data_IF_637401222342
#
_entry.id   IF_637401222342
#
_cell.length_a   1.000
_cell.length_b   1.000
_cell.length_c   1.000
_cell.angle_alpha   90.00
_cell.angle_beta   90.00
_cell.angle_gamma   90.00
#
_symmetry.space_group_name_H-M   'P 1'
#
loop_
_entity.id
_entity.type
_entity.pdbx_description
1 polymer ?
#
# COMPACT_ATOMS: atom_id res chain seq x y z
N UNK A 1 7.32 25.11 -19.44
CA UNK A 1 6.84 24.96 -18.60
C UNK A 1 7.46 24.45 -17.50
N UNK A 2 7.76 25.07 -16.49
CA UNK A 2 8.48 24.39 -15.49
C UNK A 2 7.75 24.02 -14.23
N UNK A 3 7.57 22.34 -14.34
CA UNK A 3 6.64 21.79 -13.53
C UNK A 3 7.96 21.64 -12.25
N UNK A 4 8.41 22.38 -12.01
CA UNK A 4 9.26 22.66 -10.33
C UNK A 4 8.12 22.19 -9.12
N UNK A 5 7.05 20.95 -9.62
CA UNK A 5 6.21 20.75 -8.22
C UNK A 5 6.77 20.66 -7.04
N UNK A 6 7.04 21.59 -5.92
CA UNK A 6 7.19 21.47 -4.45
C UNK A 6 6.32 20.62 -4.46
N UNK A 7 6.29 19.19 -4.24
CA UNK A 7 5.49 18.19 -3.48
C UNK A 7 5.50 18.49 -2.07
N UNK A 8 4.22 19.74 -2.08
CA UNK A 8 4.14 19.33 -0.26
C UNK A 8 3.91 18.40 0.44
N UNK A 9 4.77 18.19 1.29
CA UNK A 9 4.90 17.15 2.15
C UNK A 9 4.84 18.18 3.12
N UNK A 10 3.52 18.06 3.90
CA UNK A 10 3.28 19.20 5.74
C UNK A 10 1.72 18.33 6.22
N UNK A 11 2.60 17.40 7.05
CA UNK A 11 1.29 17.05 8.32
C UNK A 11 1.14 18.42 9.12
N UNK A 12 -0.36 18.81 8.42
CA UNK A 12 -0.41 19.73 9.43
C UNK A 12 -1.22 19.66 10.77
N UNK A 13 -0.68 19.04 11.78
CA UNK A 13 -0.84 18.88 13.09
C UNK A 13 -0.70 20.21 14.07
N UNK A 14 -0.06 20.59 13.83
CA UNK A 14 0.21 21.73 14.38
C UNK A 14 -0.78 22.86 14.83
N UNK A 15 -2.04 22.60 15.21
CA UNK A 15 -3.29 23.30 15.34
C UNK A 15 -3.61 22.22 16.31
N UNK A 16 -3.26 22.24 18.08
CA UNK A 16 -3.38 21.79 19.17
C UNK A 16 -2.74 20.30 19.62
N UNK A 17 -2.78 20.57 21.46
CA UNK A 17 -2.50 19.60 21.92
C UNK A 17 -3.40 18.40 21.96
N UNK A 18 -2.70 17.16 20.82
CA UNK A 18 -3.58 15.80 20.46
C UNK A 18 -3.37 14.82 21.57
N UNK A 19 -3.33 14.49 22.11
CA UNK A 19 -3.16 13.19 23.03
C UNK A 19 -4.53 12.01 22.35
N UNK A 20 -3.90 11.03 22.12
CA UNK A 20 -2.35 10.38 22.29
C UNK A 20 -1.38 11.46 21.04
N UNK A 21 -0.44 11.83 21.01
CA UNK A 21 0.59 12.51 20.07
C UNK A 21 0.71 11.22 18.59
N UNK A 22 0.14 11.93 17.66
CA UNK A 22 0.59 11.51 16.14
C UNK A 22 2.11 10.13 16.22
N UNK A 23 3.09 11.60 16.51
CA UNK A 23 4.42 11.70 16.06
C UNK A 23 4.99 10.80 17.22
N UNK A 24 4.50 10.56 18.66
CA UNK A 24 4.50 9.18 19.56
C UNK A 24 4.54 7.86 19.16
N UNK A 25 3.23 7.79 18.74
CA UNK A 25 2.74 6.69 18.46
C UNK A 25 3.40 6.12 17.14
N UNK A 26 3.51 6.95 16.36
CA UNK A 26 4.31 6.61 14.95
C UNK A 26 5.74 6.22 15.26
N UNK A 27 6.50 7.21 16.45
CA UNK A 27 7.87 6.62 16.48
C UNK A 27 7.63 5.07 17.42
N UNK A 28 7.18 5.47 18.35
CA UNK A 28 6.69 4.05 19.38
C UNK A 28 6.36 2.84 18.37
N UNK A 29 5.59 2.68 17.28
CA UNK A 29 5.70 1.22 16.75
C UNK A 29 6.48 0.78 15.61
N UNK A 30 7.65 2.34 15.45
CA UNK A 30 8.43 2.00 13.96
C UNK A 30 10.18 1.36 15.28
N UNK A 31 9.77 2.02 16.39
CA UNK A 31 10.39 1.42 17.71
C UNK A 31 10.31 -0.44 18.09
N UNK A 32 9.26 -0.64 18.14
CA UNK A 32 8.96 -1.85 18.40
C UNK A 32 8.82 -2.95 17.80
N UNK A 33 9.27 -3.18 16.29
CA UNK A 33 9.29 -3.87 15.24
C UNK A 33 10.71 -4.70 14.96
N UNK A 34 10.88 -5.75 15.22
CA UNK A 34 12.43 -5.87 14.76
C UNK A 34 12.34 -6.41 12.96
N UNK A 35 13.43 -5.50 12.68
CA UNK A 35 13.40 -5.42 11.22
C UNK A 35 14.12 -7.05 10.51
N UNK A 36 14.84 -7.50 11.13
CA UNK A 36 15.71 -8.85 11.11
C UNK A 36 14.94 -9.95 10.45
N UNK A 37 13.58 -9.91 11.27
CA UNK A 37 12.85 -11.40 11.39
C UNK A 37 12.50 -11.55 9.64
N UNK A 38 12.87 -12.68 8.98
CA UNK A 38 12.79 -13.11 7.86
C UNK A 38 13.39 -12.57 6.70
N UNK A 39 14.39 -11.94 7.11
CA UNK A 39 15.15 -11.70 6.27
C UNK A 39 15.95 -12.17 5.01
N UNK A 40 16.26 -13.16 5.08
CA UNK A 40 17.96 -13.68 4.75
C UNK A 40 17.60 -15.08 3.64
N UNK A 41 16.60 -15.86 3.34
CA UNK A 41 16.40 -16.67 1.84
C UNK A 41 15.51 -16.36 1.17
N UNK A 42 15.43 -15.90 -0.04
CA UNK A 42 14.25 -16.09 -1.25
C UNK A 42 13.82 -16.72 -1.94
N UNK A 43 15.16 -17.51 -2.26
CA UNK A 43 14.81 -18.96 -2.82
C UNK A 43 14.76 -20.03 -2.65
N UNK A 44 13.14 -20.38 -2.53
CA UNK A 44 12.03 -21.44 -2.29
C UNK A 44 11.19 -21.17 -1.38
N UNK A 45 9.71 -21.19 -2.01
CA UNK A 45 8.63 -21.44 -0.50
C UNK A 45 8.57 -20.60 0.78
N UNK A 46 8.82 -19.57 0.41
CA UNK A 46 8.80 -18.75 1.78
C UNK A 46 7.97 -17.90 1.96
N UNK A 47 6.71 -17.77 2.87
CA UNK A 47 5.97 -16.64 3.14
C UNK A 47 6.27 -16.20 4.15
N UNK A 48 6.07 -14.71 3.83
CA UNK A 48 6.25 -13.61 4.29
C UNK A 48 5.14 -12.68 4.65
N UNK A 49 4.67 -12.42 5.59
CA UNK A 49 4.04 -11.41 6.67
C UNK A 49 4.86 -10.32 6.74
N UNK A 50 3.78 -9.68 6.38
CA UNK A 50 3.84 -8.02 7.22
C UNK A 50 2.47 -7.68 7.72
N UNK A 51 2.70 -7.04 8.74
CA UNK A 51 1.80 -6.14 9.60
C UNK A 51 2.22 -5.12 9.90
N UNK A 52 0.73 -4.27 9.85
CA UNK A 52 1.02 -2.76 9.31
C UNK A 52 -0.18 -1.98 10.84
N UNK A 53 -0.22 -1.33 11.50
CA UNK A 53 -0.64 -0.34 12.32
C UNK A 53 -0.94 0.54 11.49
N UNK A 54 -2.86 0.74 11.52
CA UNK A 54 -3.34 1.83 10.46
C UNK A 54 -3.80 3.28 11.30
N UNK A 55 -3.01 4.16 11.66
CA UNK A 55 -3.54 5.62 11.82
C UNK A 55 -3.83 6.58 11.08
N UNK A 56 -4.51 7.82 11.34
CA UNK A 56 -5.38 8.25 10.83
C UNK A 56 -4.44 9.40 10.46
N UNK A 57 -4.96 9.96 9.43
CA UNK A 57 -4.04 11.27 8.88
C UNK A 57 -4.76 12.71 9.64
N UNK A 58 -5.58 12.90 9.64
CA UNK A 58 -7.16 13.78 10.35
C UNK A 58 -7.69 13.40 11.28
N UNK A 59 -7.49 14.05 12.65
CA UNK A 59 -8.35 13.17 13.66
C UNK A 59 -9.61 13.73 13.77
N UNK A 60 -9.85 15.20 12.69
CA UNK A 60 -11.06 16.06 13.21
C UNK A 60 -12.18 15.47 13.02
N UNK A 61 -12.71 14.50 12.47
CA UNK A 61 -13.94 13.17 11.92
C UNK A 61 -13.89 12.45 12.77
N UNK A 62 -12.90 11.61 13.66
CA UNK A 62 -12.42 10.25 14.56
C UNK A 62 -13.33 10.81 15.72
N UNK A 63 -13.74 11.37 15.47
CA UNK A 63 -14.49 11.69 17.33
C UNK A 63 -15.46 10.42 17.92
N UNK A 64 -14.86 9.44 18.29
CA UNK A 64 -15.31 8.30 19.09
C UNK A 64 -15.11 8.51 20.25
N UNK A 65 -16.24 9.42 21.02
CA UNK A 65 -16.36 9.30 22.42
C UNK A 65 -15.98 8.02 23.29
N UNK A 66 -14.44 8.05 23.95
CA UNK A 66 -14.34 7.33 24.93
C UNK A 66 -12.72 7.88 25.11
N UNK A 67 -11.68 7.60 26.01
CA UNK A 67 -10.55 7.44 26.61
C UNK A 67 -9.73 6.64 25.69
N UNK A 68 -9.28 6.45 24.26
CA UNK A 68 -8.32 5.63 23.47
C UNK A 68 -7.08 6.20 23.75
N UNK A 69 -6.18 5.09 24.51
CA UNK A 69 -5.16 5.44 24.96
C UNK A 69 -4.84 5.56 23.47
N UNK A 70 -5.01 4.88 22.55
CA UNK A 70 -3.88 4.10 21.28
C UNK A 70 -5.04 5.54 20.02
N UNK A 71 -4.16 5.62 19.12
CA UNK A 71 -4.52 6.36 18.24
C UNK A 71 -4.82 5.14 16.70
N UNK A 72 -4.12 4.04 17.13
CA UNK A 72 -4.75 2.91 16.16
C UNK A 72 -6.45 2.74 15.62
N UNK A 73 -6.31 2.57 14.60
CA UNK A 73 -7.82 3.02 14.16
C UNK A 73 -8.21 1.65 13.19
N UNK A 74 -6.56 1.10 13.49
CA UNK A 74 -7.34 -0.14 12.06
C UNK A 74 -5.72 -1.42 12.30
N UNK A 75 -5.73 -2.25 11.08
CA UNK A 75 -4.47 -3.14 10.63
C UNK A 75 -4.80 -3.35 9.51
N UNK A 76 -3.59 -3.62 8.87
CA UNK A 76 -2.93 -4.26 7.32
C UNK A 76 -2.56 -4.93 7.73
N UNK A 77 -2.72 -6.21 6.80
CA UNK A 77 -2.31 -7.86 6.61
C UNK A 77 -1.49 -7.85 5.15
N UNK A 78 -0.31 -8.15 5.12
CA UNK A 78 0.04 -8.27 3.98
C UNK A 78 1.01 -9.34 3.90
N UNK A 79 -0.11 -10.67 3.73
CA UNK A 79 1.10 -11.95 3.23
C UNK A 79 1.24 -12.34 1.79
N UNK A 80 2.83 -13.05 1.84
CA UNK A 80 3.08 -13.00 0.39
C UNK A 80 3.70 -14.19 0.19
N UNK A 81 3.24 -15.24 -0.62
CA UNK A 81 4.10 -16.42 -0.72
C UNK A 81 5.04 -16.70 -1.88
N UNK A 82 6.01 -17.29 -2.71
CA UNK A 82 6.34 -17.36 -3.85
C UNK A 82 6.06 -18.83 -4.56
N UNK A 83 5.22 -18.76 -5.74
CA UNK A 83 5.17 -20.34 -5.97
C UNK A 83 5.24 -20.25 -7.53
N UNK A 84 6.39 -21.08 -8.25
CA UNK A 84 6.73 -20.92 -9.98
C UNK A 84 7.01 -19.75 -10.20
N UNK A 85 7.48 -19.35 -10.11
CA UNK A 85 7.64 -17.74 -10.86
C UNK A 85 6.80 -16.66 -10.09
N UNK A 86 5.58 -17.22 -9.43
CA UNK A 86 4.76 -16.29 -8.94
C UNK A 86 5.22 -15.63 -7.75
N UNK A 87 4.10 -14.30 -7.82
CA UNK A 87 4.12 -14.22 -6.65
C UNK A 87 2.25 -14.01 -6.09
N UNK A 88 1.99 -14.54 -5.16
CA UNK A 88 1.09 -14.83 -4.74
C UNK A 88 0.75 -13.98 -3.32
N UNK A 89 -0.14 -13.29 -3.21
CA UNK A 89 -0.93 -11.67 -2.03
C UNK A 89 -1.84 -12.60 -1.40
N UNK A 90 -1.90 -12.27 -0.27
CA UNK A 90 -3.14 -12.54 0.15
C UNK A 90 -3.25 -11.28 1.95
N UNK A 91 -4.29 -10.61 1.24
CA UNK A 91 -4.34 -8.52 2.31
C UNK A 91 -5.06 -8.99 3.07
N UNK A 92 -4.85 -8.67 4.07
CA UNK A 92 -6.31 -7.75 4.86
C UNK A 92 -6.05 -6.51 5.32
N UNK A 93 -7.24 -6.12 5.09
CA UNK A 93 -7.24 -4.12 5.34
C UNK A 93 -8.60 -3.97 6.43
N UNK A 94 -8.64 -3.63 7.55
CA UNK A 94 -9.52 -3.36 8.44
C UNK A 94 -9.18 -2.27 8.97
N UNK A 95 -10.60 -1.22 8.95
CA UNK A 95 -10.29 0.11 9.66
C UNK A 95 -11.34 0.26 10.66
N UNK A 96 -11.42 -0.14 11.52
CA UNK A 96 -12.39 0.10 12.68
C UNK A 96 -13.28 1.31 13.02
N UNK A 97 -12.81 2.67 12.44
CA UNK A 97 -13.45 3.67 12.20
C UNK A 97 -14.48 3.90 11.59
N UNK A 98 -14.05 3.69 9.64
CA UNK A 98 -14.95 3.57 9.12
C UNK A 98 -15.81 2.54 8.83
N UNK A 99 -15.75 1.55 9.58
CA UNK A 99 -16.31 -0.33 9.84
C UNK A 99 -15.35 -0.48 8.14
N UNK A 100 -14.63 -0.30 7.72
CA UNK A 100 -14.00 -1.15 6.53
C UNK A 100 -13.41 -2.17 6.47
N UNK A 101 -13.56 -3.21 5.95
CA UNK A 101 -12.86 -4.75 5.76
C UNK A 101 -12.70 -5.41 4.81
N UNK A 102 -11.55 -5.46 3.97
CA UNK A 102 -11.45 -5.26 3.02
C UNK A 102 -10.31 -6.78 2.66
N UNK A 103 -10.63 -8.04 2.01
CA UNK A 103 -9.72 -9.04 1.52
C UNK A 103 -9.59 -9.01 0.69
N UNK A 104 -8.20 -9.30 -0.09
CA UNK A 104 -7.82 -9.46 -1.61
C UNK A 104 -7.34 -10.99 -1.85
N UNK A 105 -7.24 -11.52 -2.62
CA UNK A 105 -6.29 -12.23 -3.31
C UNK A 105 -5.78 -11.96 -4.69
N UNK A 106 -4.43 -12.09 -5.41
CA UNK A 106 -4.28 -11.43 -6.57
C UNK A 106 -2.60 -12.31 -6.37
N UNK A 107 -2.49 -12.52 -7.69
CA UNK A 107 -0.78 -13.04 -7.90
C UNK A 107 0.10 -11.99 -8.80
N UNK A 108 1.27 -11.46 -8.73
CA UNK A 108 2.10 -10.68 -9.45
C UNK A 108 3.49 -11.92 -10.35
N UNK A 109 3.77 -11.25 -11.80
CA UNK A 109 4.71 -12.26 -11.76
C UNK A 109 6.16 -11.74 -11.02
N UNK A 110 6.99 -12.83 -10.63
CA UNK A 110 8.27 -12.81 -10.21
C UNK A 110 8.96 -11.15 -10.85
N UNK A 111 9.29 -10.27 -11.24
CA UNK A 111 9.63 -8.83 -11.80
C UNK A 111 10.04 -8.35 -10.88
N UNK A 112 10.54 -7.61 -11.26
CA UNK A 112 10.53 -5.69 -9.73
C UNK A 112 9.15 -5.20 -10.22
N UNK A 113 8.69 -4.82 -11.47
CA UNK A 113 7.61 -4.52 -11.21
C UNK A 113 6.15 -4.92 -10.68
N UNK A 114 6.30 -6.10 -10.29
CA UNK A 114 5.18 -7.14 -10.24
C UNK A 114 4.25 -7.29 -10.90
N UNK A 115 4.17 -7.23 -12.39
CA UNK A 115 2.83 -7.68 -12.89
C UNK A 115 2.05 -7.96 -12.83
N UNK A 116 0.54 -7.75 -12.23
CA UNK A 116 -0.27 -8.16 -11.94
C UNK A 116 -0.52 -9.61 -13.28
N UNK A 117 -1.35 -10.73 -12.42
CA UNK A 117 -1.14 -12.03 -13.94
C UNK A 117 -2.29 -12.85 -12.61
N UNK A 118 -3.35 -13.40 -13.95
CA UNK A 118 -4.44 -14.44 -13.39
C UNK A 118 -5.71 -13.58 -13.22
N UNK A 119 -6.29 -14.01 -12.16
CA UNK A 119 -7.55 -13.48 -11.94
C UNK A 119 -7.33 -13.36 -10.40
N UNK A 120 -7.90 -12.02 -9.72
CA UNK A 120 -7.85 -11.85 -8.57
C UNK A 120 -9.31 -11.78 -7.86
N UNK A 121 -9.47 -11.44 -7.01
CA UNK A 121 -10.35 -11.16 -5.84
C UNK A 121 -10.34 -10.27 -5.30
N UNK A 122 -11.88 -9.71 -4.89
CA UNK A 122 -12.26 -8.66 -3.38
C UNK A 122 -12.81 -9.21 -2.60
N UNK A 123 -13.58 -9.34 -1.56
CA UNK A 123 -14.31 -9.45 -0.79
C UNK A 123 -14.20 -7.81 0.10
N UNK A 124 -15.12 -6.59 -0.46
CA UNK A 124 -15.01 -5.65 0.56
C UNK A 124 -16.19 -5.78 1.44
N UNK A 125 -16.38 -5.39 2.61
CA UNK A 125 -17.42 -5.17 3.95
C UNK A 125 -17.58 -3.72 4.88
N UNK A 126 -18.37 -3.59 4.66
CA UNK A 126 -18.88 -2.08 5.48
C UNK A 126 -19.70 -2.74 6.91
N UNK A 127 -18.78 -2.55 7.85
CA UNK A 127 -19.99 -2.83 9.43
C UNK A 127 -20.02 -1.08 10.09
N UNK A 128 -20.00 -0.04 9.49
CA UNK A 128 -20.60 1.00 9.70
C UNK A 128 -21.90 1.05 9.38
N UNK A 129 -23.22 1.44 10.05
CA UNK A 129 -24.45 1.59 9.46
C UNK A 129 -24.94 2.09 8.51
N UNK A 130 -24.14 1.78 7.36
CA UNK A 130 -24.42 2.31 6.26
C UNK A 130 -25.38 1.40 4.88
N UNK A 131 -26.06 1.88 3.58
CA UNK A 131 -26.57 1.09 2.92
C UNK A 131 -26.21 -0.19 2.40
N UNK A 132 -24.88 0.17 2.53
CA UNK A 132 -23.66 -0.94 1.56
C UNK A 132 -23.12 -1.71 2.73
N UNK A 133 -23.20 -2.76 2.63
CA UNK A 133 -23.08 -3.95 3.53
C UNK A 133 -21.52 -4.78 2.90
N UNK A 134 -21.60 -4.93 1.15
CA UNK A 134 -20.79 -6.31 1.18
C UNK A 134 -20.51 -5.67 -0.51
N UNK A 135 -19.12 -5.22 -1.00
CA UNK A 135 -19.33 -5.96 -2.41
C UNK A 135 -18.25 -6.99 -2.14
N UNK A 136 -18.49 -8.22 -3.29
CA UNK A 136 -17.64 -9.14 -4.25
C UNK A 136 -17.06 -9.22 -5.27
N UNK A 137 -16.11 -8.73 -5.75
CA UNK A 137 -15.54 -8.75 -7.04
C UNK A 137 -14.79 -9.31 -7.25
N UNK A 138 -14.78 -9.86 -8.70
CA UNK A 138 -13.27 -10.77 -9.23
C UNK A 138 -12.64 -10.00 -10.45
N UNK A 139 -11.66 -9.64 -11.17
CA UNK A 139 -11.15 -9.41 -12.00
C UNK A 139 -9.86 -10.42 -12.74
N UNK A 140 -9.68 -9.52 -13.82
CA UNK A 140 -8.72 -10.20 -14.89
C UNK A 140 -8.52 -9.37 -15.78
N UNK A 141 -6.97 -9.75 -16.29
CA UNK A 141 -6.80 -8.99 -17.55
C UNK A 141 -6.64 -9.57 -18.91
N UNK A 142 -7.15 -9.04 -19.92
CA UNK A 142 -7.28 -9.75 -21.09
C UNK A 142 -6.14 -9.85 -21.93
N UNK A 143 -5.96 -10.75 -22.90
CA UNK A 143 -5.40 -10.54 -23.86
C UNK A 143 -4.56 -8.98 -24.52
N UNK A 144 -5.73 -8.48 -24.74
CA UNK A 144 -5.40 -6.89 -25.06
C UNK A 144 -5.38 -6.01 -23.95
N UNK A 145 -4.95 -6.41 -22.65
CA UNK A 145 -4.63 -5.28 -21.54
C UNK A 145 -5.69 -4.59 -21.50
N UNK A 146 -6.76 -5.55 -21.49
CA UNK A 146 -8.20 -5.04 -20.97
C UNK A 146 -8.49 -5.48 -19.43
N UNK A 147 -8.87 -4.48 -18.59
CA UNK A 147 -9.18 -4.49 -17.47
C UNK A 147 -10.44 -4.84 -17.28
N UNK A 148 -10.90 -6.43 -16.49
CA UNK A 148 -12.33 -6.39 -16.67
C UNK A 148 -12.89 -7.34 -15.08
N UNK A 149 -14.11 -6.57 -15.02
CA UNK A 149 -14.33 -6.97 -13.32
C UNK A 149 -15.75 -8.17 -13.22
N UNK A 150 -15.39 -8.72 -12.84
CA UNK A 150 -17.21 -9.64 -12.13
C UNK A 150 -17.94 -9.02 -11.23
N UNK A 151 -18.85 -8.39 -11.00
CA UNK A 151 -19.57 -7.60 -9.72
C UNK A 151 -20.62 -8.48 -10.03
N UNK A 152 -21.53 -9.58 -9.52
CA UNK A 152 -23.22 -9.70 -9.39
C UNK A 152 -22.78 -10.54 -10.96
N UNK A 153 -22.47 -11.22 -11.10
CA UNK A 153 -22.14 -12.01 -12.34
C UNK A 153 -22.18 -11.52 -13.54
N UNK A 154 -22.22 -9.64 -13.20
CA UNK A 154 -21.86 -8.96 -14.39
C UNK A 154 -20.49 -8.01 -14.58
N UNK A 155 -19.83 -8.79 -16.19
CA UNK A 155 -19.16 -8.07 -16.61
C UNK A 155 -18.58 -6.77 -17.08
N UNK A 156 -17.96 -6.20 -16.14
CA UNK A 156 -17.65 -4.74 -16.62
C UNK A 156 -15.80 -4.35 -16.75
N UNK A 157 -15.94 -3.50 -17.94
CA UNK A 157 -14.48 -3.00 -18.30
C UNK A 157 -13.54 -1.91 -17.36
N UNK A 158 -13.12 -2.20 -16.74
CA UNK A 158 -12.58 -1.14 -15.89
C UNK A 158 -11.53 -0.08 -16.85
N UNK A 159 -11.35 -0.45 -17.78
CA UNK A 159 -9.95 -0.03 -18.67
C UNK A 159 -9.13 -0.75 -18.99
N UNK A 160 -8.19 0.38 -20.11
CA UNK A 160 -6.87 -0.63 -20.54
C UNK A 160 -5.90 -0.21 -20.25
N UNK A 161 -4.99 -0.54 -20.35
CA UNK A 161 -3.45 -0.27 -19.96
C UNK A 161 -2.46 -0.68 -21.22
N UNK A 162 -1.87 0.67 -21.58
CA UNK A 162 -0.95 1.26 -22.46
C UNK A 162 0.28 -0.08 -22.69
N UNK A 163 0.43 -0.71 -23.65
CA UNK A 163 0.94 -1.92 -23.80
C UNK A 163 3.12 -1.64 -23.32
N UNK A 164 2.86 0.17 -23.10
CA UNK A 164 4.45 0.24 -22.77
C UNK A 164 4.53 0.21 -21.29
N UNK A 165 3.58 0.23 -20.20
CA UNK A 165 3.12 0.34 -19.00
C UNK A 165 3.30 -0.86 -17.98
N UNK A 166 3.67 -1.35 -17.33
CA UNK A 166 3.39 -2.60 -16.24
C UNK A 166 1.89 -2.12 -15.38
N UNK A 167 1.19 -3.14 -15.84
CA UNK A 167 -0.09 -2.96 -14.37
C UNK A 167 0.78 -3.54 -12.87
N UNK A 168 0.45 -2.94 -12.04
CA UNK A 168 0.77 -3.91 -10.63
C UNK A 168 -0.36 -3.30 -10.10
N UNK A 169 -0.74 -3.84 -8.35
CA UNK A 169 -1.45 -3.35 -7.50
C UNK A 169 -1.21 -2.54 -6.64
N UNK A 170 -1.54 -1.94 -5.69
CA UNK A 170 -0.87 -1.04 -4.73
C UNK A 170 -0.54 -1.59 -3.84
N UNK A 171 -1.27 -2.87 -3.49
CA UNK A 171 -0.36 -3.56 -2.41
C UNK A 171 0.78 -4.49 -2.74
N UNK A 172 0.86 -4.80 -3.93
CA UNK A 172 2.32 -5.15 -4.47
C UNK A 172 3.30 -4.34 -4.57
N UNK A 173 2.70 -2.50 -4.22
CA UNK A 173 4.28 -1.79 -4.43
C UNK A 173 5.29 -2.04 -2.91
N UNK A 174 4.47 -2.49 -1.78
CA UNK A 174 5.24 -3.09 -0.85
C UNK A 174 6.37 -3.57 -1.06
N UNK A 175 6.49 -4.22 -2.34
CA UNK A 175 8.13 -5.29 -3.36
C UNK A 175 8.44 -4.40 -3.97
N UNK A 176 7.44 -3.53 -5.35
CA UNK A 176 7.73 -3.10 -6.33
C UNK A 176 8.54 -1.79 -5.88
N UNK A 177 8.15 -1.25 -4.76
CA UNK A 177 9.21 0.17 -4.30
C UNK A 177 10.67 0.22 -4.22
N UNK A 178 10.92 -1.59 -2.98
CA UNK A 178 12.18 -1.66 -3.03
C UNK A 178 12.83 -2.50 -3.76
N UNK A 179 12.40 -2.98 -4.89
CA UNK A 179 12.62 -3.68 -5.73
C UNK A 179 13.78 -2.70 -7.05
N UNK A 180 13.02 -1.72 -6.78
CA UNK A 180 12.93 -0.64 -8.06
C UNK A 180 13.74 0.34 -7.09
N UNK A 181 14.13 0.70 -6.03
CA UNK A 181 14.56 1.78 -5.25
C UNK A 181 15.54 2.52 -6.06
N UNK A 182 16.45 1.80 -6.25
CA UNK A 182 17.95 2.15 -6.51
C UNK A 182 17.71 2.91 -8.35
N UNK A 183 16.77 2.11 -9.32
CA UNK A 183 16.23 2.43 -10.06
C UNK A 183 15.57 4.20 -10.43
N UNK A 184 14.71 4.25 -9.19
CA UNK A 184 13.57 5.18 -9.01
C UNK A 184 14.46 6.50 -8.48
N UNK A 185 15.75 6.62 -7.60
CA UNK A 185 16.88 7.05 -7.14
C UNK A 185 17.73 7.61 -8.37
N UNK A 186 17.97 6.95 -9.07
CA UNK A 186 18.77 7.19 -10.63
C UNK A 186 17.83 8.16 -11.78
N UNK A 187 16.39 8.12 -11.62
CA UNK A 187 15.73 8.30 -12.34
C UNK A 187 15.29 10.11 -11.61
N UNK A 188 15.68 10.79 -12.56
CA UNK A 188 15.06 12.01 -12.93
C UNK A 188 13.66 12.63 -12.56
N UNK A 189 12.85 11.76 -13.19
CA UNK A 189 11.83 12.17 -13.69
C UNK A 189 11.13 10.68 -13.45
N UNK A 190 11.26 9.60 -12.33
CA UNK A 190 10.51 8.64 -12.13
C UNK A 190 10.77 7.55 -12.89
N UNK A 191 9.94 6.79 -12.60
CA UNK A 191 9.51 5.53 -13.27
C UNK A 191 7.68 5.59 -13.34
N UNK A 192 7.82 5.32 -14.82
CA UNK A 192 6.26 5.17 -14.90
C UNK A 192 5.31 3.93 -14.59
N UNK A 193 4.81 3.76 -14.03
CA UNK A 193 3.46 2.88 -13.66
C UNK A 193 1.86 2.58 -14.11
N UNK A 194 1.65 1.72 -14.04
CA UNK A 194 -0.19 1.80 -14.00
C UNK A 194 -0.09 0.87 -12.83
N UNK A 195 -1.65 1.42 -12.05
CA UNK A 195 -1.81 0.98 -10.27
C UNK A 195 -3.44 0.54 -10.85
N UNK A 196 -3.41 -0.77 -10.41
CA UNK A 196 -5.14 -1.51 -10.44
C UNK A 196 -5.12 -1.09 -9.00
N UNK A 197 -5.36 0.18 -7.86
CA UNK A 197 -6.00 0.23 -7.03
C UNK A 197 -7.75 -0.61 -6.15
N UNK A 198 -6.74 -0.80 -5.02
CA UNK A 198 -7.73 -1.94 -5.01
C UNK A 198 -8.26 -2.92 -5.60
N UNK A 199 -7.17 -3.87 -6.67
CA UNK A 199 -7.70 -4.25 -7.45
C UNK A 199 -9.14 -3.85 -8.36
N UNK A 200 -9.59 -2.56 -8.26
CA UNK A 200 -10.99 -2.57 -8.83
C UNK A 200 -10.83 -1.31 -9.85
N UNK A 201 -9.88 0.09 -8.99
CA UNK A 201 -9.88 1.36 -9.68
C UNK A 201 -8.34 1.25 -10.83
N UNK A 202 -8.31 1.06 -12.14
CA UNK A 202 -7.20 1.51 -13.20
C UNK A 202 -6.81 2.87 -12.66
N UNK A 203 -5.63 2.79 -12.76
CA UNK A 203 -4.95 4.10 -12.66
C UNK A 203 -3.07 4.43 -13.51
N UNK A 204 -4.22 3.96 -14.69
CA UNK A 204 -3.52 3.89 -16.10
C UNK A 204 -2.04 5.02 -16.23
N UNK A 205 -1.96 5.74 -15.95
CA UNK A 205 -1.00 7.05 -15.83
C UNK A 205 -0.80 7.47 -14.54
N UNK A 206 0.58 7.02 -13.95
CA UNK A 206 0.88 7.01 -12.50
C UNK A 206 2.45 7.17 -12.59
N UNK A 207 3.07 7.38 -11.71
CA UNK A 207 4.83 8.35 -11.74
C UNK A 207 5.32 7.57 -10.04
N UNK A 208 6.07 6.52 -9.95
CA UNK A 208 6.88 6.48 -9.00
C UNK A 208 7.94 7.51 -8.80
N UNK A 209 8.36 7.62 -7.76
CA UNK A 209 9.58 9.27 -7.73
C UNK A 209 10.58 8.76 -6.29
N UNK A 210 11.45 9.30 -6.87
CA UNK A 210 12.42 9.53 -5.29
C UNK A 210 11.89 11.00 -4.70
N UNK A 211 11.70 11.06 -3.53
CA UNK A 211 10.99 12.25 -2.63
C UNK A 211 12.57 12.61 -1.80
N UNK A 212 13.16 12.00 -0.75
CA UNK A 212 14.01 12.59 0.26
C UNK A 212 14.23 11.54 1.04
N UNK A 213 15.98 11.22 1.55
CA UNK A 213 16.38 10.38 2.58
C UNK A 213 16.72 11.56 4.05
N UNK A 214 15.62 10.28 4.65
CA UNK A 214 15.75 11.52 6.00
C UNK A 214 16.58 10.21 7.44
N UNK A 215 17.55 11.07 8.06
CA UNK A 215 19.09 10.15 9.31
C UNK A 215 17.97 9.96 10.54
N UNK A 216 17.31 10.74 11.07
CA UNK A 216 16.79 10.67 12.37
C UNK A 216 15.40 11.11 12.71
N UNK A 217 14.66 10.32 13.71
CA UNK A 217 15.51 9.26 14.57
C UNK A 217 15.42 8.21 13.60
N UNK A 218 15.02 7.12 12.65
CA UNK A 218 15.45 6.14 11.97
C UNK A 218 15.43 6.52 10.39
N UNK A 219 16.96 6.38 10.16
CA UNK A 219 17.13 6.04 8.71
C UNK A 219 16.35 5.57 7.56
N UNK A 220 15.44 6.45 6.79
CA UNK A 220 14.39 6.24 6.23
C UNK A 220 14.32 6.94 4.91
N UNK A 221 14.50 6.04 3.34
CA UNK A 221 14.48 6.28 2.13
C UNK A 221 12.88 7.11 1.57
N UNK A 222 12.80 8.16 1.25
CA UNK A 222 11.34 8.64 1.00
C UNK A 222 11.17 8.32 -0.39
N UNK A 223 10.08 8.10 -0.59
CA UNK A 223 9.18 7.95 -2.52
C UNK A 223 8.02 8.14 -2.41
N UNK A 224 7.64 8.82 -3.59
CA UNK A 224 6.25 8.97 -3.64
C UNK A 224 5.44 8.50 -5.31
N UNK A 225 4.10 8.06 -5.02
CA UNK A 225 3.41 8.17 -6.21
C UNK A 225 2.79 9.18 -6.45
N UNK A 226 2.13 8.98 -7.40
CA UNK A 226 1.37 10.64 -8.07
C UNK A 226 0.68 9.96 -9.57
N UNK A 227 -0.44 10.25 -9.76
CA UNK A 227 -0.90 9.84 -10.84
C UNK A 227 -2.15 10.73 -11.58
N UNK A 228 -2.71 10.59 -12.74
CA UNK A 228 -4.19 11.23 -12.97
C UNK A 228 -4.80 10.39 -12.19
N UNK A 229 -6.08 11.05 -11.38
CA UNK A 229 -7.16 10.60 -10.91
C UNK A 229 -6.85 9.10 -9.16
N UNK A 230 -5.35 9.62 -9.28
CA UNK A 230 -4.65 8.95 -8.20
C UNK A 230 -4.31 10.12 -7.16
N UNK A 231 -4.83 9.93 -5.59
CA UNK A 231 -4.43 10.71 -4.64
C UNK A 231 -2.66 10.21 -4.47
N UNK A 232 -2.01 11.36 -4.50
CA UNK A 232 -0.64 11.32 -3.62
C UNK A 232 -0.36 10.50 -2.56
N UNK A 233 0.52 9.27 -3.04
CA UNK A 233 0.93 8.10 -1.44
C UNK A 233 2.12 8.12 -1.46
N UNK A 234 3.06 8.64 -0.09
CA UNK A 234 4.57 8.65 0.19
C UNK A 234 4.53 7.90 1.03
N UNK A 235 5.71 7.48 0.23
CA UNK A 235 6.48 5.49 1.05
C UNK A 235 7.53 5.66 1.72
N UNK A 236 7.99 4.97 2.75
CA UNK A 236 9.39 5.00 3.51
C UNK A 236 9.91 4.12 3.32
N UNK A 237 10.94 3.65 2.83
CA UNK A 237 11.89 2.71 2.82
C UNK A 237 12.73 2.59 3.61
N UNK A 238 13.00 1.67 4.99
CA UNK A 238 13.70 1.27 5.69
C UNK A 238 15.15 0.93 5.64
N UNK A 239 16.29 1.07 6.02
CA UNK A 239 17.70 0.60 5.73
C UNK A 239 17.56 -0.94 5.38
N UNK A 240 16.47 -1.72 5.98
CA UNK A 240 16.61 -3.64 5.57
C UNK A 240 16.20 -3.84 4.21
N UNK A 241 15.20 -2.83 3.45
CA UNK A 241 14.16 -2.84 2.57
C UNK A 241 12.48 -2.88 2.72
N UNK A 242 12.06 -2.87 3.96
CA UNK A 242 10.95 -3.07 3.75
C UNK A 242 10.42 -1.55 4.12
N UNK A 243 9.28 -1.26 4.15
CA UNK A 243 8.11 -0.30 3.48
C UNK A 243 7.78 -0.33 4.76
N UNK A 244 8.73 0.77 5.76
CA UNK A 244 8.28 1.15 7.03
C UNK A 244 6.94 2.04 7.46
N UNK A 245 6.35 2.78 6.45
CA UNK A 245 5.41 3.65 6.43
C UNK A 245 5.01 4.44 4.86
N UNK A 246 3.45 3.99 4.81
CA UNK A 246 3.07 4.12 4.05
C UNK A 246 1.73 5.27 4.15
N UNK A 247 2.04 6.49 4.19
CA UNK A 247 0.80 8.07 4.10
C UNK A 247 0.24 8.10 3.24
N UNK A 248 -1.03 7.67 3.05
CA UNK A 248 -1.59 8.29 1.90
C UNK A 248 -3.00 9.53 2.34
N UNK A 249 -3.72 9.75 1.35
CA UNK A 249 -4.99 10.73 1.81
C UNK A 249 -5.28 10.89 2.97
N UNK A 250 -6.09 9.70 3.77
CA UNK A 250 -7.02 9.57 4.46
C UNK A 250 -5.95 8.96 5.68
N UNK A 251 -4.98 8.16 5.73
CA UNK A 251 -4.32 7.17 6.97
C UNK A 251 -3.18 6.85 6.63
N UNK A 252 -2.26 6.54 7.69
CA UNK A 252 -0.86 6.54 7.49
C UNK A 252 -0.57 5.08 8.17
N UNK A 253 -0.08 3.87 7.00
CA UNK A 253 0.24 2.82 7.51
C UNK A 253 1.26 2.77 8.17
N UNK A 254 1.87 1.77 9.80
CA UNK A 254 3.03 1.80 10.28
C UNK A 254 3.55 0.53 10.32
N UNK A 255 4.49 0.00 10.02
CA UNK A 255 5.02 -1.21 10.16
C UNK A 255 5.26 -1.71 10.97
N UNK A 256 4.30 -2.68 12.21
CA UNK A 256 4.54 -2.81 13.27
C UNK A 256 5.30 -4.43 13.62
N UNK A 257 5.00 -5.64 12.64
CA UNK A 257 5.57 -6.46 13.07
C UNK A 257 5.92 -7.34 11.51
N UNK A 258 7.03 -8.24 11.06
CA UNK A 258 7.46 -9.03 10.08
C UNK A 258 7.41 -10.55 10.94
N UNK A 259 6.42 -10.86 9.71
CA UNK A 259 6.78 -12.81 10.18
C UNK A 259 7.26 -13.34 9.23
N UNK A 260 7.81 -14.74 9.16
CA UNK A 260 8.40 -15.17 7.69
C UNK A 260 8.61 -16.63 8.83
N UNK A 261 8.10 -17.86 7.59
CA UNK A 261 8.95 -19.08 8.02
C UNK A 261 9.45 -19.53 6.46
N UNK A 262 11.01 -20.04 7.33
CA UNK A 262 11.23 -20.58 6.16
C UNK A 262 11.11 -22.37 6.25
N UNK A 263 10.25 -22.61 5.41
CA UNK A 263 9.97 -24.12 5.46
C UNK A 263 10.77 -24.69 4.71
#
# INVERSE_FOLDING_TARGET
MNDSNSLHWSFDYNYGAQNPQFAQELIGTLRGYDPEVGAHDTRAAQTITHVYNVLPNYWRGYHRGGNTETLSIGTAIIERSKNNNLWCYSVTYENTTSGENLQMRFCCGDENHRPLRGNWSVDARNSADDEYSQLVCAGYLTSDSEVRLCINDTEIAAGRVDASVKLTCNWALFDVIPALARTIQASGDGIGIAVLEDLEQLRGKSKLGFLASIQTPIPLDGYYLYGAGLLPSYWWLDAYGNIAIVSTFFETLVLKEKMGDCV
#
